data_IF_756084233011
#
_entry.id   IF_756084233011
#
_cell.length_a   1.000
_cell.length_b   1.000
_cell.length_c   1.000
_cell.angle_alpha   90.00
_cell.angle_beta   90.00
_cell.angle_gamma   90.00
#
_symmetry.space_group_name_H-M   'P 1'
#
loop_
_entity.id
_entity.type
_entity.pdbx_description
1 polymer ?
#
# COMPACT_ATOMS: atom_id res chain seq x y z
N UNK A 1 -0.71 17.87 69.75
CA UNK A 1 -1.53 18.25 68.66
C UNK A 1 -1.28 18.27 67.47
N UNK A 2 -0.35 19.13 67.13
CA UNK A 2 -0.45 19.71 65.43
C UNK A 2 0.26 18.76 64.69
N UNK A 3 1.26 17.57 65.33
CA UNK A 3 1.51 16.98 64.46
C UNK A 3 1.11 15.98 64.24
N UNK A 4 0.09 15.24 65.05
CA UNK A 4 -1.21 14.19 64.80
C UNK A 4 -2.21 14.54 63.40
N UNK A 5 -2.35 15.85 63.65
CA UNK A 5 -3.13 16.02 62.54
C UNK A 5 -2.40 16.35 60.76
N UNK A 6 -1.37 16.70 60.91
CA UNK A 6 -0.08 16.20 60.27
C UNK A 6 0.28 14.91 59.58
N UNK A 7 -0.17 14.17 59.96
CA UNK A 7 0.33 12.67 60.03
C UNK A 7 -1.26 12.10 59.73
N UNK A 8 -2.23 12.50 59.84
CA UNK A 8 -4.15 12.16 59.38
C UNK A 8 -4.30 12.59 58.20
N UNK A 9 -3.85 13.86 58.14
CA UNK A 9 -3.80 14.59 56.73
C UNK A 9 -3.24 13.88 55.92
N UNK A 10 -1.81 13.27 55.60
CA UNK A 10 -0.68 12.43 54.93
C UNK A 10 -1.40 11.36 54.80
N UNK A 11 -1.61 10.64 55.62
CA UNK A 11 -2.29 9.22 55.45
C UNK A 11 -3.96 9.43 54.36
N UNK A 12 -4.71 10.57 55.10
CA UNK A 12 -6.03 10.80 54.08
C UNK A 12 -5.65 10.52 52.72
N UNK A 13 -4.12 11.88 52.08
CA UNK A 13 -3.97 11.62 50.79
C UNK A 13 -3.40 10.83 50.32
N UNK A 14 -2.60 10.23 51.17
CA UNK A 14 -2.28 8.93 50.34
C UNK A 14 -3.38 7.92 49.88
N UNK A 15 -4.44 7.33 50.53
CA UNK A 15 -5.82 7.24 50.42
C UNK A 15 -6.22 7.18 48.96
N UNK A 16 -6.24 8.91 48.65
CA UNK A 16 -7.23 9.26 47.57
C UNK A 16 -6.28 9.20 46.44
N UNK A 17 -4.85 8.58 46.51
CA UNK A 17 -4.25 8.05 45.39
C UNK A 17 -4.42 7.45 44.93
N UNK A 18 -5.01 6.54 45.79
CA UNK A 18 -5.16 4.73 44.52
C UNK A 18 -6.35 5.03 44.05
N UNK A 19 -6.99 5.76 43.21
CA UNK A 19 -7.56 5.29 41.93
C UNK A 19 -7.14 3.82 41.06
N UNK A 20 -8.11 2.89 41.65
CA UNK A 20 -7.81 2.06 40.47
C UNK A 20 -8.86 2.13 39.13
N UNK A 21 -7.55 2.61 38.17
CA UNK A 21 -8.07 2.29 37.22
C UNK A 21 -8.32 0.66 36.83
N UNK A 22 -9.66 0.30 36.93
CA UNK A 22 -9.82 -0.91 36.63
C UNK A 22 -9.94 -1.04 35.00
N UNK A 23 -8.54 -1.72 34.57
CA UNK A 23 -9.02 -1.92 33.04
C UNK A 23 -10.39 -2.42 32.75
N UNK A 24 -10.99 -1.74 31.76
CA UNK A 24 -11.76 -2.58 31.27
C UNK A 24 -11.84 -2.99 30.59
N UNK A 25 -11.67 -4.44 30.23
CA UNK A 25 -11.72 -5.44 29.22
C UNK A 25 -12.70 -5.45 28.42
N UNK A 26 -12.81 -4.76 27.34
CA UNK A 26 -13.82 -4.65 26.50
C UNK A 26 -13.38 -6.08 25.89
N UNK A 27 -14.43 -6.92 26.08
CA UNK A 27 -14.59 -8.32 25.29
C UNK A 27 -15.42 -7.54 23.98
N UNK A 28 -14.64 -7.13 22.92
CA UNK A 28 -15.07 -6.75 21.93
C UNK A 28 -15.76 -7.95 20.95
N UNK A 29 -17.28 -8.17 21.08
CA UNK A 29 -17.87 -9.55 20.88
C UNK A 29 -17.31 -9.68 19.22
N UNK A 30 -16.02 -10.98 19.44
CA UNK A 30 -15.52 -10.78 17.79
C UNK A 30 -16.84 -11.43 16.49
N UNK A 31 -17.99 -11.00 16.45
CA UNK A 31 -19.12 -11.37 15.49
C UNK A 31 -18.12 -11.88 13.96
N UNK A 32 -17.26 -11.21 13.85
CA UNK A 32 -16.76 -11.62 12.32
C UNK A 32 -14.80 -12.49 12.46
N UNK A 33 -14.84 -12.64 14.07
CA UNK A 33 -13.56 -13.93 13.91
C UNK A 33 -13.20 -15.20 12.91
N UNK A 34 -14.47 -15.58 12.05
CA UNK A 34 -14.50 -16.56 11.28
C UNK A 34 -14.63 -16.01 9.72
N UNK A 35 -14.68 -14.96 9.78
CA UNK A 35 -14.94 -13.95 8.34
C UNK A 35 -13.84 -14.05 7.39
N UNK A 36 -14.17 -14.10 6.54
CA UNK A 36 -12.84 -14.35 5.07
C UNK A 36 -13.12 -12.83 4.58
N UNK A 37 -12.24 -12.50 3.75
CA UNK A 37 -11.64 -11.45 3.34
C UNK A 37 -10.70 -11.81 1.87
N UNK A 38 -11.92 -12.05 0.92
CA UNK A 38 -11.26 -12.33 -0.42
C UNK A 38 -10.65 -10.67 -1.21
N UNK A 39 -10.02 -10.62 -1.42
CA UNK A 39 -9.57 -9.45 -2.75
C UNK A 39 -8.84 -9.79 -4.20
N UNK A 40 -10.06 -9.99 -5.02
CA UNK A 40 -9.26 -10.53 -6.36
C UNK A 40 -9.42 -9.50 -7.54
N UNK A 41 -8.47 -9.50 -8.81
CA UNK A 41 -8.61 -8.57 -9.80
C UNK A 41 -8.26 -9.41 -10.93
N UNK A 42 -8.63 -9.61 -11.61
CA UNK A 42 -8.66 -9.69 -13.27
C UNK A 42 -8.41 -8.01 -14.22
N UNK A 43 -7.22 -8.45 -14.53
CA UNK A 43 -6.03 -6.85 -15.14
C UNK A 43 -5.87 -7.61 -16.73
N UNK A 44 -6.44 -6.24 -17.51
CA UNK A 44 -6.01 -6.43 -18.73
C UNK A 44 -4.56 -5.28 -19.03
N UNK A 45 -3.11 -5.69 -19.01
CA UNK A 45 -2.17 -4.97 -18.38
C UNK A 45 -0.93 -5.79 -19.36
N UNK A 46 0.20 -5.18 -19.10
CA UNK A 46 1.24 -6.25 -19.69
C UNK A 46 1.96 -6.20 -18.90
N UNK A 47 2.07 -7.51 -17.71
CA UNK A 47 1.39 -8.87 -18.39
C UNK A 47 0.20 -8.99 -18.26
N UNK A 48 -0.76 -9.28 -18.60
CA UNK A 48 -2.02 -9.69 -18.24
C UNK A 48 -2.32 -10.35 -17.21
N UNK A 49 -3.03 -10.31 -16.41
CA UNK A 49 -3.02 -11.56 -15.02
C UNK A 49 -4.69 -11.25 -14.73
N UNK A 50 -4.51 -12.36 -13.47
CA UNK A 50 -5.58 -12.93 -12.61
C UNK A 50 -5.19 -12.92 -10.88
N UNK A 51 -5.21 -12.07 -10.03
CA UNK A 51 -4.86 -12.35 -8.86
C UNK A 51 -5.86 -12.05 -7.37
N UNK A 52 -5.92 -13.31 -7.06
CA UNK A 52 -6.72 -13.25 -5.64
C UNK A 52 -6.06 -13.65 -4.14
N UNK A 53 -6.36 -12.90 -3.62
CA UNK A 53 -5.67 -12.63 -2.04
C UNK A 53 -6.68 -13.17 -0.94
N UNK A 54 -6.59 -13.91 -0.69
CA UNK A 54 -7.33 -14.52 0.68
C UNK A 54 -6.50 -14.62 2.07
N UNK A 55 -7.75 -13.75 2.98
CA UNK A 55 -7.18 -13.88 4.17
C UNK A 55 -8.20 -14.37 5.87
N UNK A 56 -7.89 -14.54 6.46
CA UNK A 56 -8.66 -13.98 7.34
C UNK A 56 -9.24 -12.79 7.91
N UNK A 57 -10.51 -12.61 8.55
CA UNK A 57 -10.59 -10.92 8.39
C UNK A 57 -9.93 -10.99 10.04
N UNK A 58 -9.08 -10.25 10.34
CA UNK A 58 -8.20 -10.21 11.91
C UNK A 58 -8.56 -9.11 12.98
N UNK A 59 -8.74 -9.28 13.84
CA UNK A 59 -9.10 -8.36 15.63
C UNK A 59 -7.86 -7.29 15.29
N UNK A 60 -8.23 -6.39 15.76
CA UNK A 60 -7.59 -5.52 16.26
C UNK A 60 -5.93 -5.54 17.09
N UNK A 61 -6.06 -7.07 17.64
CA UNK A 61 -5.18 -7.87 18.48
C UNK A 61 -4.09 -8.47 17.06
N UNK A 62 -4.29 -8.45 16.39
CA UNK A 62 -3.34 -8.90 15.64
C UNK A 62 -2.97 -8.34 14.55
N UNK A 63 -1.44 -7.64 14.61
CA UNK A 63 -0.69 -6.67 14.00
C UNK A 63 0.04 -7.38 12.31
N UNK A 64 -0.87 -8.40 12.26
CA UNK A 64 0.23 -8.79 10.80
C UNK A 64 -1.55 -9.74 9.95
N UNK A 65 -1.77 -9.52 8.69
CA UNK A 65 -2.58 -10.04 8.19
C UNK A 65 -2.25 -12.00 8.64
N UNK A 66 -3.35 -12.29 8.17
CA UNK A 66 -3.27 -13.92 8.28
C UNK A 66 -3.52 -14.39 6.80
N UNK A 67 -2.76 -14.57 5.86
CA UNK A 67 -3.11 -15.38 5.08
C UNK A 67 -4.41 -16.77 5.08
N UNK A 68 -4.96 -17.41 4.37
CA UNK A 68 -5.92 -18.26 4.41
C UNK A 68 -5.63 -19.07 3.27
N UNK A 69 -5.27 -20.38 3.78
CA UNK A 69 -5.04 -21.44 2.72
C UNK A 69 -6.65 -21.76 2.60
N UNK A 70 -6.83 -22.19 1.20
CA UNK A 70 -8.19 -23.07 0.20
C UNK A 70 -7.83 -23.71 -0.57
N UNK A 71 -9.20 -24.73 -0.82
CA UNK A 71 -8.42 -25.95 -1.69
C UNK A 71 -8.30 -25.55 -2.84
N UNK A 72 -9.45 -24.72 -3.40
CA UNK A 72 -9.40 -23.81 -4.99
C UNK A 72 -9.81 -22.55 -5.24
N UNK A 73 -9.09 -21.91 -6.34
CA UNK A 73 -9.97 -21.01 -6.79
C UNK A 73 -9.95 -20.81 -7.83
N UNK A 74 -11.08 -20.62 -8.40
CA UNK A 74 -11.10 -20.72 -10.06
C UNK A 74 -12.04 -19.35 -10.61
N UNK A 75 -11.34 -18.65 -11.44
CA UNK A 75 -11.46 -17.53 -12.71
C UNK A 75 -12.69 -18.33 -13.48
N UNK A 76 -13.75 -17.71 -14.09
CA UNK A 76 -14.84 -17.55 -14.92
C UNK A 76 -14.95 -16.51 -16.03
N UNK A 77 -15.31 -16.57 -17.26
CA UNK A 77 -15.94 -15.81 -18.01
C UNK A 77 -17.07 -15.84 -18.78
N UNK A 78 -17.53 -14.65 -19.46
CA UNK A 78 -18.95 -14.89 -19.98
C UNK A 78 -18.88 -15.92 -21.09
N UNK A 79 -17.88 -16.06 -21.50
CA UNK A 79 -18.25 -17.59 -22.43
C UNK A 79 -18.14 -19.43 -22.45
N UNK A 80 -18.18 -18.82 -20.88
CA UNK A 80 -18.01 -20.70 -19.95
C UNK A 80 -16.69 -21.41 -20.21
N UNK A 81 -15.70 -20.33 -20.23
CA UNK A 81 -14.47 -20.46 -19.93
C UNK A 81 -14.30 -20.54 -18.74
N UNK A 82 -12.84 -21.38 -18.17
CA UNK A 82 -12.56 -21.23 -16.28
C UNK A 82 -11.21 -22.02 -16.19
N UNK A 83 -10.87 -21.11 -15.48
CA UNK A 83 -9.44 -21.30 -14.92
C UNK A 83 -8.99 -21.72 -13.44
N UNK A 84 -8.08 -22.79 -13.09
CA UNK A 84 -8.14 -22.87 -11.59
C UNK A 84 -6.37 -21.69 -11.69
N UNK A 85 -6.41 -21.08 -10.57
CA UNK A 85 -5.26 -20.24 -10.02
C UNK A 85 -4.18 -21.01 -9.47
N UNK A 86 -3.33 -21.30 -9.65
CA UNK A 86 -1.92 -21.60 -8.62
C UNK A 86 -1.26 -20.72 -7.52
N UNK A 87 -1.29 -21.44 -6.39
CA UNK A 87 -0.33 -20.27 -5.15
C UNK A 87 0.66 -19.83 -5.71
N UNK A 88 0.50 -18.93 -5.44
CA UNK A 88 2.03 -17.59 -5.57
C UNK A 88 2.72 -17.83 -4.42
N UNK A 89 2.01 -17.62 -2.90
CA UNK A 89 2.48 -17.43 -2.07
C UNK A 89 1.45 -18.05 -1.12
N UNK A 90 1.45 -17.91 0.51
CA UNK A 90 0.49 -18.30 1.34
C UNK A 90 -0.85 -17.19 0.97
N UNK A 91 -2.15 -17.76 0.68
CA UNK A 91 -3.36 -17.03 0.70
C UNK A 91 -3.12 -15.99 -0.94
N UNK A 92 -1.79 -15.89 -1.56
CA UNK A 92 -2.56 -15.36 -2.88
C UNK A 92 -2.30 -16.28 -3.95
N UNK A 93 -2.90 -16.19 -5.02
CA UNK A 93 -3.59 -16.77 -6.12
C UNK A 93 -2.87 -16.04 -6.82
N UNK A 94 -1.91 -16.05 -8.18
CA UNK A 94 -1.85 -15.54 -9.05
C UNK A 94 -1.30 -16.53 -10.26
N UNK A 95 -2.30 -15.97 -11.66
CA UNK A 95 -1.74 -16.43 -12.59
C UNK A 95 -1.92 -15.46 -13.90
N UNK A 96 -0.49 -15.31 -14.48
CA UNK A 96 -0.26 -14.42 -16.06
C UNK A 96 -0.94 -15.13 -17.19
N UNK A 97 -2.03 -13.92 -17.58
CA UNK A 97 -2.43 -14.50 -18.85
C UNK A 97 -2.18 -14.71 -20.26
N UNK A 98 -2.12 -15.40 -21.10
CA UNK A 98 -1.33 -15.45 -22.33
C UNK A 98 -2.57 -16.17 -23.20
N UNK A 99 -1.79 -16.09 -24.44
CA UNK A 99 -2.37 -17.00 -25.88
C UNK A 99 -2.80 -18.25 -25.45
N UNK A 100 -2.48 -18.87 -24.38
CA UNK A 100 -2.33 -20.19 -24.24
C UNK A 100 -3.44 -20.60 -23.08
N UNK A 101 -3.60 -19.79 -22.29
CA UNK A 101 -4.39 -19.85 -21.08
C UNK A 101 -6.03 -19.42 -21.36
N UNK A 102 -6.96 -20.64 -20.80
CA UNK A 102 -8.28 -20.58 -21.40
C UNK A 102 -9.21 -19.35 -21.44
N UNK A 103 -9.16 -18.97 -20.33
CA UNK A 103 -9.90 -17.27 -19.83
C UNK A 103 -8.59 -16.32 -20.15
N UNK A 104 -9.27 -15.01 -20.94
CA UNK A 104 -7.99 -14.23 -21.43
C UNK A 104 -8.96 -12.73 -20.97
N UNK A 105 -7.78 -11.97 -20.85
CA UNK A 105 -8.54 -10.57 -19.77
C UNK A 105 -9.02 -9.74 -20.90
N UNK A 106 -10.07 -9.64 -21.68
CA UNK A 106 -10.17 -8.71 -22.83
C UNK A 106 -11.53 -7.72 -22.11
N UNK A 107 -11.21 -6.35 -23.10
CA UNK A 107 -12.01 -5.08 -22.49
C UNK A 107 -13.77 -5.80 -23.32
N UNK A 108 -14.64 -5.27 -22.08
CA UNK A 108 -16.18 -5.45 -22.66
C UNK A 108 -16.53 -7.16 -22.04
N UNK A 109 -15.60 -7.59 -21.51
CA UNK A 109 -16.01 -9.40 -21.13
C UNK A 109 -15.99 -9.01 -19.91
N UNK A 110 -16.74 -10.35 -19.54
CA UNK A 110 -17.09 -10.68 -17.77
C UNK A 110 -16.36 -11.37 -17.23
N UNK A 111 -16.07 -11.23 -15.79
CA UNK A 111 -15.15 -12.23 -14.81
C UNK A 111 -16.33 -12.47 -13.38
N UNK A 112 -16.10 -13.56 -12.73
CA UNK A 112 -16.20 -14.08 -11.76
C UNK A 112 -15.55 -14.76 -11.14
N UNK A 113 -15.26 -15.10 -9.88
CA UNK A 113 -14.73 -16.04 -8.93
C UNK A 113 -15.30 -17.14 -8.35
N UNK A 114 -15.01 -18.16 -8.00
CA UNK A 114 -15.35 -19.10 -7.17
C UNK A 114 -14.16 -19.76 -6.10
N UNK A 115 -14.18 -19.36 -4.92
CA UNK A 115 -13.23 -19.63 -3.68
C UNK A 115 -13.79 -20.61 -2.48
N UNK A 116 -12.96 -22.09 -2.96
CA UNK A 116 -13.80 -23.32 -1.93
C UNK A 116 -12.64 -23.08 -0.77
N UNK A 117 -13.28 -23.49 0.37
CA UNK A 117 -12.51 -23.54 1.87
C UNK A 117 -12.30 -24.84 1.55
N UNK A 118 -11.24 -25.54 2.91
CA UNK A 118 -11.00 -26.45 3.62
C UNK A 118 -12.06 -26.66 4.54
N UNK A 119 -12.50 -26.24 5.05
CA UNK A 119 -13.85 -25.89 6.09
C UNK A 119 -15.05 -26.32 5.44
N UNK A 120 -15.83 -26.19 4.14
CA UNK A 120 -16.30 -26.61 2.99
C UNK A 120 -17.40 -25.44 2.29
N UNK A 121 -16.71 -24.04 3.21
CA UNK A 121 -17.74 -23.20 2.79
C UNK A 121 -16.88 -22.65 0.85
N UNK A 122 -18.32 -22.22 -0.02
CA UNK A 122 -18.07 -21.75 -0.93
C UNK A 122 -18.17 -20.28 -1.29
N UNK A 123 -17.47 -19.40 -1.65
CA UNK A 123 -17.32 -18.09 -1.96
C UNK A 123 -17.80 -17.71 -3.44
N UNK A 124 -18.52 -16.85 -3.65
CA UNK A 124 -18.73 -16.56 -5.00
C UNK A 124 -18.78 -15.13 -5.52
N UNK A 125 -17.95 -14.51 -6.48
CA UNK A 125 -18.52 -12.63 -6.92
C UNK A 125 -19.46 -12.77 -7.90
N UNK A 126 -19.89 -11.85 -7.33
CA UNK A 126 -20.97 -11.38 -9.01
C UNK A 126 -19.95 -11.32 -9.67
N UNK A 127 -20.58 -11.30 -11.02
CA UNK A 127 -19.85 -10.81 -12.01
C UNK A 127 -19.45 -9.18 -12.37
N UNK A 128 -18.23 -9.42 -12.51
CA UNK A 128 -18.00 -7.48 -12.99
C UNK A 128 -17.67 -7.42 -14.48
N UNK A 129 -17.78 -6.14 -15.07
CA UNK A 129 -17.18 -6.37 -16.71
C UNK A 129 -16.21 -5.62 -16.70
N UNK A 130 -15.18 -5.88 -17.26
CA UNK A 130 -13.76 -5.04 -17.56
C UNK A 130 -14.23 -3.91 -18.82
N UNK A 131 -13.82 -2.93 -18.14
CA UNK A 131 -14.43 -1.52 -18.54
C UNK A 131 -12.52 -1.03 -19.42
N UNK A 132 -13.19 -0.73 -20.48
CA UNK A 132 -11.81 0.21 -20.81
C UNK A 132 -11.39 1.15 -20.58
N UNK A 133 -9.96 1.72 -20.65
CA UNK A 133 -8.92 2.70 -19.93
C UNK A 133 -8.19 3.62 -20.79
N UNK A 134 -8.45 4.66 -20.27
CA UNK A 134 -7.55 5.74 -20.77
C UNK A 134 -6.00 5.86 -20.66
N UNK A 135 -5.36 6.04 -21.52
CA UNK A 135 -3.81 6.40 -20.95
C UNK A 135 -3.68 7.52 -20.58
N UNK A 136 -3.15 7.53 -19.22
CA UNK A 136 -2.77 9.19 -18.72
C UNK A 136 -2.13 9.83 -19.38
N UNK A 137 -2.18 11.19 -19.50
CA UNK A 137 -1.87 12.01 -20.47
C UNK A 137 -0.16 12.59 -19.88
N UNK A 138 -0.35 13.09 -18.42
CA UNK A 138 1.15 13.30 -18.10
C UNK A 138 0.73 13.18 -16.49
N UNK A 139 2.43 12.70 -15.77
CA UNK A 139 2.23 12.86 -14.22
C UNK A 139 3.26 14.58 -14.11
N UNK A 140 2.41 15.51 -13.06
CA UNK A 140 3.07 16.79 -12.74
C UNK A 140 3.86 15.34 -11.29
N UNK A 141 5.01 16.64 -11.16
CA UNK A 141 6.11 16.35 -10.34
C UNK A 141 6.51 17.89 -9.84
N UNK A 142 5.97 18.09 -8.64
CA UNK A 142 6.44 19.43 -8.19
C UNK A 142 7.14 19.63 -6.45
N UNK A 143 8.41 20.25 -6.49
CA UNK A 143 8.86 20.17 -4.54
C UNK A 143 8.36 21.25 -4.28
N UNK A 144 7.30 20.98 -3.45
CA UNK A 144 6.88 22.19 -2.36
C UNK A 144 7.15 22.48 -1.10
N UNK A 145 7.06 23.25 -0.47
CA UNK A 145 7.22 23.72 1.21
C UNK A 145 5.98 23.43 1.91
N UNK A 146 6.00 22.66 2.51
CA UNK A 146 4.55 22.70 3.42
C UNK A 146 4.92 22.98 4.83
N UNK A 147 3.68 23.11 5.45
CA UNK A 147 3.62 23.74 7.26
C UNK A 147 3.26 22.45 7.58
N UNK A 148 3.73 21.58 8.62
CA UNK A 148 2.90 20.59 9.11
C UNK A 148 3.03 20.63 10.63
N UNK A 149 2.80 19.91 11.02
CA UNK A 149 2.71 19.51 12.62
C UNK A 149 3.46 18.11 13.00
N UNK A 150 4.84 18.55 13.48
CA UNK A 150 5.74 17.33 13.53
C UNK A 150 4.97 16.29 15.03
N UNK A 151 5.98 15.19 15.23
CA UNK A 151 5.62 14.59 16.22
C UNK A 151 5.59 15.02 18.05
N UNK A 152 6.23 16.51 17.87
CA UNK A 152 6.49 17.03 19.30
C UNK A 152 5.36 18.12 19.08
N UNK A 153 4.11 18.43 18.34
CA UNK A 153 3.43 19.44 18.30
C UNK A 153 3.93 20.92 17.66
N UNK A 154 4.51 20.92 17.24
CA UNK A 154 5.21 21.60 16.80
C UNK A 154 5.06 22.19 15.11
N UNK A 155 4.80 23.43 15.02
CA UNK A 155 4.43 23.88 13.31
C UNK A 155 6.36 23.50 12.47
N UNK A 156 6.22 22.86 12.00
CA UNK A 156 7.87 22.60 10.95
C UNK A 156 7.66 23.01 9.56
N UNK A 157 8.70 23.61 8.78
CA UNK A 157 8.58 23.45 7.11
C UNK A 157 9.32 22.54 6.76
N UNK A 158 8.15 21.54 6.37
CA UNK A 158 8.84 20.52 5.42
C UNK A 158 8.89 20.70 3.78
N UNK A 159 10.03 20.07 3.09
CA UNK A 159 10.25 20.01 2.04
C UNK A 159 9.99 18.47 1.35
N UNK A 160 8.78 18.96 0.12
CA UNK A 160 7.91 17.63 -0.07
C UNK A 160 7.68 17.53 -1.68
N UNK A 161 7.05 16.44 -1.97
CA UNK A 161 7.35 15.83 -3.60
C UNK A 161 5.51 15.81 -3.59
N UNK A 162 4.89 16.56 -4.59
CA UNK A 162 3.74 16.34 -5.02
C UNK A 162 3.70 16.05 -6.25
N UNK A 163 2.73 14.70 -6.27
CA UNK A 163 2.32 14.13 -7.63
C UNK A 163 1.25 13.77 -8.17
N UNK A 164 0.73 14.61 -9.60
CA UNK A 164 -0.41 14.71 -9.48
C UNK A 164 -0.78 14.12 -11.16
N UNK A 165 -1.46 13.59 -11.56
CA UNK A 165 -2.00 13.10 -12.90
C UNK A 165 -2.92 13.83 -13.49
N UNK A 166 -2.77 14.01 -14.92
CA UNK A 166 -3.31 14.45 -16.19
C UNK A 166 -4.08 12.81 -16.43
N UNK A 167 -5.47 13.28 -16.47
CA UNK A 167 -5.81 11.71 -17.49
C UNK A 167 -7.08 12.30 -18.03
N UNK A 168 -7.80 11.15 -19.34
CA UNK A 168 -9.35 11.60 -19.36
C UNK A 168 -10.27 10.64 -19.17
N UNK A 169 -11.77 10.98 -18.90
CA UNK A 169 -12.48 9.73 -17.98
C UNK A 169 -13.62 10.17 -19.29
N UNK A 170 -14.53 8.86 -19.35
CA UNK A 170 -15.13 8.24 -20.64
C UNK A 170 -16.54 8.72 -19.56
N UNK A 171 -17.01 9.42 -20.00
CA UNK A 171 -18.29 9.89 -19.26
C UNK A 171 -19.94 9.44 -19.64
N UNK A 172 -19.41 8.55 -20.85
CA UNK A 172 -20.38 7.63 -21.33
C UNK A 172 -20.55 6.04 -20.63
N UNK A 173 -19.61 5.80 -20.40
CA UNK A 173 -18.92 4.63 -19.61
C UNK A 173 -19.43 4.60 -17.95
N UNK A 174 -19.40 5.76 -17.36
CA UNK A 174 -19.64 5.85 -15.53
C UNK A 174 -17.89 5.31 -15.15
N UNK A 175 -17.30 5.24 -15.70
CA UNK A 175 -15.88 4.55 -14.93
C UNK A 175 -15.60 5.09 -14.50
N UNK A 176 -15.01 4.47 -13.28
CA UNK A 176 -14.30 5.62 -12.00
C UNK A 176 -12.68 5.16 -12.26
N UNK A 177 -12.10 5.67 -11.51
CA UNK A 177 -9.89 5.21 -11.95
C UNK A 177 -9.55 5.08 -11.17
N UNK A 178 -8.83 4.17 -10.49
CA UNK A 178 -8.33 3.58 -9.84
C UNK A 178 -6.53 3.90 -10.10
N UNK A 179 -5.88 4.30 -8.23
CA UNK A 179 -4.59 4.35 -8.98
C UNK A 179 -3.86 3.22 -7.99
N UNK A 180 -2.53 2.90 -8.04
CA UNK A 180 -1.46 2.28 -7.65
C UNK A 180 0.42 3.22 -7.87
N UNK A 181 0.34 3.56 -6.82
CA UNK A 181 1.80 4.75 -7.32
C UNK A 181 2.38 3.84 -6.78
N UNK A 182 3.69 3.44 -7.44
CA UNK A 182 5.21 2.72 -7.04
C UNK A 182 6.17 3.87 -7.17
N UNK A 183 7.69 3.57 -6.19
CA UNK A 183 8.16 4.11 -6.29
C UNK A 183 9.57 3.09 -6.74
N UNK A 184 10.21 3.66 -8.40
CA UNK A 184 11.54 2.67 -8.27
C UNK A 184 12.83 3.53 -8.07
N UNK A 185 13.83 3.54 -7.28
CA UNK A 185 14.12 4.34 -6.71
C UNK A 185 16.03 3.00 -7.37
N UNK A 186 17.15 4.14 -7.52
CA UNK A 186 18.53 2.79 -7.31
C UNK A 186 19.24 3.76 -6.22
N UNK A 187 19.82 2.55 -5.41
CA UNK A 187 20.53 2.58 -4.73
C UNK A 187 21.90 2.10 -4.96
N UNK A 188 23.10 2.46 -4.62
CA UNK A 188 24.80 2.07 -4.43
C UNK A 188 25.08 1.68 -2.94
N UNK A 189 25.28 0.57 -3.08
CA UNK A 189 25.93 0.32 -1.58
C UNK A 189 26.99 0.80 -1.40
N UNK A 190 27.66 0.90 -0.25
CA UNK A 190 29.16 0.90 0.35
C UNK A 190 30.35 0.03 -0.01
N UNK A 191 29.50 -1.11 -0.49
CA UNK A 191 30.47 -2.58 -0.50
C UNK A 191 31.39 -2.90 1.10
N UNK A 192 31.02 -2.44 1.98
CA UNK A 192 31.67 -2.46 3.29
C UNK A 192 31.50 -3.65 3.98
N UNK A 193 31.07 -4.99 3.52
CA UNK A 193 31.13 -6.18 4.20
C UNK A 193 31.77 -7.15 3.41
N UNK A 194 32.04 -6.63 1.77
CA UNK A 194 33.13 -7.59 1.21
C UNK A 194 33.66 -6.76 -0.02
N UNK A 195 33.76 -5.56 0.70
CA UNK A 195 34.74 -4.65 -0.33
C UNK A 195 34.06 -4.83 -2.04
N UNK A 196 33.16 -4.54 -2.09
CA UNK A 196 32.14 -5.01 -3.87
C UNK A 196 31.25 -4.21 -3.49
N UNK A 197 31.05 -2.43 -4.47
CA UNK A 197 29.90 -1.99 -4.32
C UNK A 197 29.03 -2.28 -5.25
N UNK A 198 27.50 -2.49 -4.92
CA UNK A 198 26.75 -3.11 -5.66
C UNK A 198 25.22 -1.82 -5.81
N UNK A 199 25.06 -2.17 -7.08
CA UNK A 199 23.51 -1.18 -7.70
C UNK A 199 22.34 -1.85 -7.56
N UNK A 200 21.37 -1.39 -6.84
CA UNK A 200 20.43 -2.44 -6.57
C UNK A 200 19.22 -1.38 -7.32
N UNK A 201 18.19 -1.79 -7.75
CA UNK A 201 17.19 -1.50 -7.90
C UNK A 201 15.50 -1.67 -7.05
N UNK A 202 14.83 -0.41 -5.97
CA UNK A 202 13.88 -1.00 -4.60
C UNK A 202 12.79 -0.56 -5.44
N UNK A 203 11.83 -1.52 -5.50
CA UNK A 203 10.35 -1.14 -6.15
C UNK A 203 9.56 -1.72 -5.76
N UNK A 204 9.04 -0.17 -4.92
CA UNK A 204 7.85 -0.88 -3.44
C UNK A 204 6.60 0.08 -3.98
N UNK A 205 5.26 -0.03 -3.33
CA UNK A 205 4.78 0.80 -2.98
C UNK A 205 4.84 2.21 -2.39
N UNK A 206 4.37 3.32 -3.03
CA UNK A 206 4.96 4.71 -2.31
C UNK A 206 4.17 4.76 -1.05
N UNK A 207 2.90 4.64 -0.82
CA UNK A 207 1.76 4.70 0.05
C UNK A 207 1.41 3.61 0.13
N UNK A 208 1.39 2.67 1.13
CA UNK A 208 0.35 1.02 1.93
C UNK A 208 -1.37 1.82 2.29
N UNK A 209 -1.54 2.86 2.61
CA UNK A 209 -2.56 3.13 3.54
C UNK A 209 -3.19 3.99 2.63
N UNK A 210 -2.88 4.26 1.34
CA UNK A 210 -3.59 5.50 0.89
C UNK A 210 -4.40 5.00 -0.22
N UNK A 211 -5.66 5.56 -0.42
CA UNK A 211 -6.35 5.10 -1.56
C UNK A 211 -6.49 6.02 -2.81
N UNK A 212 -6.02 5.66 -3.61
CA UNK A 212 -6.33 7.01 -4.92
C UNK A 212 -7.72 6.94 -5.67
N UNK A 213 -8.67 7.20 -5.80
CA UNK A 213 -10.02 6.65 -6.25
C UNK A 213 -10.75 7.92 -6.69
N UNK A 214 -10.99 8.03 -7.95
CA UNK A 214 -11.70 9.17 -8.54
C UNK A 214 -12.70 8.62 -9.12
N UNK A 215 -13.91 9.46 -8.78
CA UNK A 215 -15.40 9.86 -9.33
C UNK A 215 -15.76 10.29 -10.55
N UNK A 216 -15.45 10.49 -11.69
CA UNK A 216 -15.62 11.46 -12.81
C UNK A 216 -17.03 12.49 -12.53
N UNK A 217 -17.92 11.62 -11.84
CA UNK A 217 -19.41 12.03 -11.87
C UNK A 217 -18.64 13.70 -10.60
N UNK A 218 -17.89 14.03 -9.93
CA UNK A 218 -17.52 14.92 -9.28
C UNK A 218 -16.69 16.14 -10.01
N UNK A 219 -16.19 15.79 -11.54
CA UNK A 219 -16.00 16.57 -12.02
C UNK A 219 -16.62 17.04 -13.64
N UNK A 220 -16.56 18.22 -13.66
CA UNK A 220 -17.22 19.10 -14.67
C UNK A 220 -16.45 18.68 -16.65
N UNK A 221 -16.59 17.83 -17.09
CA UNK A 221 -16.04 17.34 -18.32
C UNK A 221 -15.08 16.21 -18.30
N UNK A 222 -14.67 15.66 -19.05
CA UNK A 222 -14.24 14.21 -19.61
C UNK A 222 -12.57 14.55 -19.03
N UNK A 223 -11.88 15.93 -18.71
CA UNK A 223 -10.35 15.63 -18.67
C UNK A 223 -10.28 16.49 -17.58
N UNK A 224 -9.33 15.57 -16.89
CA UNK A 224 -8.97 15.22 -15.44
C UNK A 224 -7.93 16.19 -15.23
N UNK A 225 -6.99 17.64 -14.80
CA UNK A 225 -6.07 17.67 -14.47
C UNK A 225 -5.26 18.20 -13.32
N UNK A 226 -4.42 18.11 -13.13
CA UNK A 226 -3.49 18.16 -11.84
C UNK A 226 -4.78 17.25 -10.87
N UNK A 227 -4.57 16.17 -11.06
CA UNK A 227 -5.36 15.22 -9.76
C UNK A 227 -4.14 14.90 -8.73
N UNK A 228 -4.26 15.42 -7.52
CA UNK A 228 -2.87 15.02 -7.13
C UNK A 228 -3.32 13.68 -6.64
N UNK A 229 -2.29 12.47 -6.77
CA UNK A 229 -1.94 11.44 -5.97
C UNK A 229 -1.29 11.10 -4.35
N UNK A 230 -0.08 12.07 -4.32
CA UNK A 230 0.63 11.68 -2.92
C UNK A 230 1.35 12.82 -2.77
N UNK A 231 1.66 13.10 -2.00
CA UNK A 231 2.54 14.12 -1.48
C UNK A 231 3.59 13.95 -0.29
N UNK A 232 4.70 13.38 -0.17
CA UNK A 232 5.67 12.44 0.29
C UNK A 232 6.97 13.41 0.63
N UNK A 233 6.97 13.42 1.72
CA UNK A 233 8.84 13.84 2.59
C UNK A 233 9.78 14.09 1.30
N UNK A 234 10.91 14.67 0.85
CA UNK A 234 11.74 14.70 0.64
C UNK A 234 13.15 14.23 1.23
N UNK A 235 13.54 13.05 0.51
CA UNK A 235 14.18 11.88 0.99
C UNK A 235 15.50 11.80 -0.02
N UNK A 236 16.75 11.44 0.40
CA UNK A 236 17.31 10.97 -0.18
C UNK A 236 17.50 9.63 -1.32
N UNK A 237 16.21 9.06 -1.08
CA UNK A 237 16.13 8.75 -2.13
C UNK A 237 16.02 8.54 -3.68
N UNK A 238 15.75 9.91 -3.79
CA UNK A 238 15.39 11.07 -5.11
C UNK A 238 16.85 11.26 -5.42
N UNK A 239 17.97 11.13 -5.07
CA UNK A 239 19.25 11.70 -5.70
C UNK A 239 19.80 11.23 -6.23
N UNK A 240 19.85 9.70 -6.56
CA UNK A 240 19.89 8.56 -7.41
C UNK A 240 19.68 7.98 -8.63
N UNK A 241 18.67 8.46 -8.93
CA UNK A 241 17.60 8.12 -10.31
C UNK A 241 16.42 8.11 -9.43
N UNK A 242 15.34 8.61 -9.62
CA UNK A 242 13.78 8.18 -8.93
C UNK A 242 12.97 7.95 -9.92
N UNK A 243 11.73 7.31 -10.46
CA UNK A 243 10.79 6.98 -10.74
C UNK A 243 9.60 7.01 -9.99
N UNK A 244 8.55 7.58 -10.46
CA UNK A 244 7.31 7.42 -10.02
C UNK A 244 6.36 6.53 -10.85
N UNK A 245 5.98 5.27 -10.99
CA UNK A 245 5.34 4.33 -12.06
C UNK A 245 3.88 4.34 -11.59
N UNK A 246 2.76 5.33 -12.30
CA UNK A 246 1.75 4.92 -11.74
C UNK A 246 0.98 3.85 -12.71
N UNK A 247 -0.18 3.23 -12.08
CA UNK A 247 -0.84 2.67 -12.76
C UNK A 247 -2.37 2.87 -12.30
N UNK A 248 -2.94 3.06 -13.77
CA UNK A 248 -4.47 3.38 -13.64
C UNK A 248 -5.17 2.40 -14.14
N UNK A 249 -6.03 1.69 -13.44
CA UNK A 249 -6.95 0.95 -13.41
C UNK A 249 -8.53 1.72 -13.73
N UNK A 250 -9.32 1.11 -14.42
CA UNK A 250 -10.86 1.45 -15.13
C UNK A 250 -11.38 0.65 -13.74
N UNK A 251 -12.84 1.52 -13.09
CA UNK A 251 -13.52 0.43 -12.21
C UNK A 251 -14.76 0.72 -12.86
N UNK A 252 -15.36 -0.34 -12.67
CA UNK A 252 -17.22 -0.16 -12.58
C UNK A 252 -17.99 0.74 -11.54
N UNK A 253 -19.07 0.70 -11.48
CA UNK A 253 -19.49 1.78 -10.50
C UNK A 253 -19.53 1.26 -9.23
N UNK A 254 -19.75 -0.46 -9.36
CA UNK A 254 -19.89 -0.99 -7.84
C UNK A 254 -18.43 -0.78 -7.63
N UNK A 255 -17.54 -1.08 -8.32
CA UNK A 255 -16.01 -1.76 -7.75
C UNK A 255 -15.54 0.36 -7.43
N UNK A 256 -15.79 0.84 -8.31
CA UNK A 256 -15.77 2.03 -7.59
C UNK A 256 -16.47 2.33 -5.91
N UNK A 257 -17.75 2.31 -5.87
CA UNK A 257 -18.44 2.18 -4.85
C UNK A 257 -17.84 1.68 -3.58
N UNK A 258 -17.26 0.66 -4.02
CA UNK A 258 -16.50 -0.25 -2.74
C UNK A 258 -15.39 0.43 -2.49
N UNK A 259 -14.13 0.71 -3.50
CA UNK A 259 -12.95 1.76 -3.06
C UNK A 259 -13.33 2.87 -2.75
N UNK A 260 -14.21 3.59 -2.75
CA UNK A 260 -15.00 4.85 -2.23
C UNK A 260 -15.10 4.84 -1.01
N UNK A 261 -15.45 3.83 -0.41
CA UNK A 261 -16.20 3.02 0.60
C UNK A 261 -14.99 2.74 2.01
N UNK A 262 -13.59 2.15 0.86
CA UNK A 262 -12.67 1.84 1.73
C UNK A 262 -11.81 3.21 2.52
N UNK A 263 -11.58 3.77 1.33
CA UNK A 263 -10.84 5.23 1.19
C UNK A 263 -11.69 5.82 2.57
N UNK A 264 -12.77 5.78 2.60
CA UNK A 264 -13.50 6.67 3.66
C UNK A 264 -13.10 5.97 4.77
N UNK A 265 -13.15 4.61 5.03
CA UNK A 265 -12.95 4.11 6.31
C UNK A 265 -11.32 4.62 6.74
N UNK A 266 -10.19 4.31 5.79
CA UNK A 266 -8.98 4.65 6.22
C UNK A 266 -8.33 6.10 6.90
N UNK A 267 -9.20 6.85 5.85
CA UNK A 267 -8.98 8.14 6.87
C UNK A 267 -9.20 8.78 7.77
N UNK A 268 -9.65 7.43 8.66
CA UNK A 268 -10.45 7.77 10.17
C UNK A 268 -8.97 7.38 10.96
N UNK A 269 -9.46 8.43 11.75
CA UNK A 269 -8.40 8.49 12.85
C UNK A 269 -9.26 8.19 14.23
N UNK A 270 -10.36 7.16 14.36
CA UNK A 270 -10.76 6.61 15.24
C UNK A 270 -11.56 7.76 16.40
N UNK A 271 -11.95 9.04 15.62
CA UNK A 271 -12.18 10.22 16.74
C UNK A 271 -13.69 9.78 16.99
N UNK A 272 -13.90 10.01 18.43
CA UNK A 272 -15.35 9.66 18.84
C UNK A 272 -16.36 10.74 17.59
N UNK A 273 -16.06 11.36 17.40
CA UNK A 273 -17.11 12.27 16.37
C UNK A 273 -17.65 11.65 14.89
N UNK A 274 -16.55 10.64 14.71
CA UNK A 274 -16.76 9.80 13.56
C UNK A 274 -17.78 9.73 13.48
N UNK A 275 -19.09 9.93 12.29
CA UNK A 275 -20.42 9.49 11.52
C UNK A 275 -19.82 7.57 11.70
N UNK A 276 -20.89 6.89 12.17
CA UNK A 276 -20.77 5.44 12.04
C UNK A 276 -20.86 5.13 10.79
N UNK A 277 -19.82 4.25 9.56
CA UNK A 277 -20.03 3.93 8.55
C UNK A 277 -20.76 2.75 8.58
N UNK A 278 -21.62 2.72 7.44
CA UNK A 278 -22.05 1.40 7.29
C UNK A 278 -21.07 0.48 6.90
N UNK A 279 -21.82 -0.74 6.93
CA UNK A 279 -20.36 -1.55 6.44
C UNK A 279 -20.49 -1.49 4.37
N UNK A 280 -19.11 -1.39 4.21
CA UNK A 280 -18.59 -1.20 2.67
C UNK A 280 -19.26 -2.45 2.39
N UNK A 281 -19.94 -2.65 1.02
CA UNK A 281 -20.81 -3.57 -0.09
C UNK A 281 -20.26 -4.59 -0.41
N UNK A 282 -19.80 -5.46 0.29
CA UNK A 282 -18.92 -6.61 -0.53
C UNK A 282 -19.54 -7.15 -2.26
N UNK A 283 -19.04 -7.51 -3.25
CA UNK A 283 -19.44 -8.16 -4.32
C UNK A 283 -18.92 -9.99 -4.14
N UNK A 284 -18.97 -10.30 -2.75
CA UNK A 284 -18.92 -11.34 -2.62
C UNK A 284 -19.39 -12.43 -1.48
N UNK A 285 -20.16 -13.48 -1.59
CA UNK A 285 -20.95 -14.26 -1.13
C UNK A 285 -20.87 -15.90 -1.19
N UNK A 286 -20.85 -15.71 0.54
CA UNK A 286 -20.84 -17.33 0.94
C UNK A 286 -22.01 -18.21 0.49
N UNK A 287 -22.19 -18.88 -0.55
CA UNK A 287 -23.54 -19.81 -1.24
C UNK A 287 -24.15 -21.01 -0.27
N UNK A 288 -23.26 -21.40 0.69
CA UNK A 288 -23.90 -22.28 1.41
C UNK A 288 -24.29 -21.69 2.57
N UNK A 289 -23.89 -20.46 3.44
CA UNK A 289 -24.52 -19.85 4.10
C UNK A 289 -24.44 -18.15 4.06
N UNK A 290 -25.45 -17.82 3.33
CA UNK A 290 -25.36 -16.10 2.79
C UNK A 290 -25.60 -15.34 4.71
N UNK A 291 -25.31 -16.03 5.15
CA UNK A 291 -25.32 -15.37 6.76
C UNK A 291 -24.43 -15.09 7.47
N UNK A 292 -23.53 -15.72 6.85
CA UNK A 292 -21.94 -15.71 6.93
C UNK A 292 -21.24 -15.06 5.84
N UNK A 293 -20.92 -13.34 6.29
CA UNK A 293 -20.37 -12.76 5.94
C UNK A 293 -18.61 -12.90 5.36
N UNK A 294 -18.93 -12.46 4.12
CA UNK A 294 -17.48 -12.61 3.44
C UNK A 294 -17.19 -10.96 2.98
N UNK A 295 -15.99 -10.28 3.43
CA UNK A 295 -14.93 -8.92 3.14
C UNK A 295 -14.68 -9.40 1.75
N UNK A 296 -14.31 -7.85 1.59
CA UNK A 296 -13.64 -7.88 0.02
C UNK A 296 -14.02 -7.10 -1.16
N UNK A 297 -13.29 -7.52 -1.94
CA UNK A 297 -14.00 -7.37 -3.63
C UNK A 297 -12.96 -7.82 -4.58
N UNK A 298 -14.12 -8.28 -5.82
CA UNK A 298 -13.42 -9.27 -6.63
C UNK A 298 -13.78 -7.69 -7.98
N UNK A 299 -12.86 -7.32 -9.06
CA UNK A 299 -13.21 -6.39 -10.23
C UNK A 299 -12.59 -6.62 -11.15
N UNK A 300 -12.88 -6.34 -12.34
CA UNK A 300 -12.37 -6.39 -13.95
C UNK A 300 -11.32 -5.17 -14.34
N UNK A 301 -10.50 -5.03 -14.73
CA UNK A 301 -9.76 -3.39 -15.07
C UNK A 301 -9.16 -3.92 -16.41
N UNK A 302 -9.13 -3.01 -16.95
CA UNK A 302 -7.38 -2.46 -17.84
C UNK A 302 -6.66 -1.52 -16.75
N UNK A 303 -5.49 -2.09 -17.15
CA UNK A 303 -4.39 -1.07 -16.43
C UNK A 303 -3.50 -0.21 -17.93
N UNK A 304 -3.16 0.82 -17.21
CA UNK A 304 -2.32 1.77 -17.96
C UNK A 304 -1.41 1.99 -16.89
N UNK A 305 0.02 2.29 -17.92
CA UNK A 305 1.42 2.50 -16.81
C UNK A 305 1.75 3.82 -17.04
N UNK A 306 1.78 4.82 -16.65
CA UNK A 306 3.13 5.71 -17.07
C UNK A 306 4.32 5.69 -16.09
N UNK A 307 5.23 6.09 -16.31
CA UNK A 307 6.40 6.34 -15.38
C UNK A 307 7.08 7.30 -15.97
N UNK A 308 7.76 8.35 -14.58
CA UNK A 308 8.41 9.44 -14.83
C UNK A 308 9.52 9.54 -14.10
N UNK A 309 10.47 9.92 -14.90
CA UNK A 309 11.88 9.91 -13.58
C UNK A 309 11.52 11.81 -13.16
N UNK A 310 12.50 11.72 -11.96
CA UNK A 310 11.89 13.19 -11.25
C UNK A 310 13.35 13.70 -11.77
N UNK A 311 13.18 15.02 -12.01
CA UNK A 311 14.79 15.87 -12.14
C UNK A 311 15.30 15.46 -11.10
N UNK A 312 16.79 15.37 -11.15
CA UNK A 312 17.86 15.37 -10.65
C UNK A 312 18.31 17.19 -9.97
N UNK A 313 17.20 17.90 -10.70
CA UNK A 313 18.13 19.13 -10.37
C UNK A 313 17.19 19.89 -9.17
N UNK A 314 15.91 19.35 -8.60
CA UNK A 314 15.28 19.58 -7.85
C UNK A 314 15.63 18.87 -6.33
N UNK A 315 16.89 18.40 -6.38
CA UNK A 315 17.55 17.79 -4.85
C UNK A 315 19.27 17.63 -4.77
N UNK A 316 19.49 18.82 -5.82
CA UNK A 316 20.82 19.54 -5.63
C UNK A 316 21.08 19.85 -4.11
N UNK A 317 20.52 20.03 -3.36
CA UNK A 317 21.33 20.38 -1.76
C UNK A 317 20.51 18.84 -1.07
N UNK A 318 20.41 17.83 -1.15
CA UNK A 318 19.86 16.85 -0.66
C UNK A 318 20.80 15.47 -0.65
N UNK A 319 21.37 15.05 0.43
CA UNK A 319 22.58 14.18 -0.04
C UNK A 319 22.36 12.96 -0.76
N UNK A 320 23.16 11.84 -0.74
CA UNK A 320 22.79 10.30 -1.60
C UNK A 320 22.29 9.09 -0.15
N UNK A 321 22.29 8.45 -0.11
CA UNK A 321 21.69 7.86 0.81
C UNK A 321 22.52 6.98 1.10
N UNK A 322 23.76 6.72 0.24
CA UNK A 322 24.69 6.03 0.74
C UNK A 322 26.06 7.03 0.01
N UNK A 323 26.29 8.01 0.81
CA UNK A 323 27.80 9.08 0.87
C UNK A 323 28.91 8.02 0.76
N UNK A 324 29.53 8.05 -0.55
CA UNK A 324 31.26 7.66 -0.63
C UNK A 324 31.37 7.42 0.97
N UNK A 325 32.27 6.12 0.70
CA UNK A 325 33.58 6.09 2.05
C UNK A 325 34.76 6.90 1.67
N UNK A 326 35.11 8.09 2.45
CA UNK A 326 36.14 8.68 2.96
C UNK A 326 37.18 8.03 3.70
N UNK A 327 38.07 7.68 2.58
CA UNK A 327 39.22 6.92 3.17
C UNK A 327 40.43 8.20 4.65
N UNK A 328 40.02 8.04 5.84
CA UNK A 328 40.74 9.19 6.46
C UNK A 328 41.52 8.32 7.25
N UNK A 329 42.98 8.51 7.36
CA UNK A 329 44.09 7.91 8.52
C UNK A 329 43.90 6.58 8.09
N UNK A 330 43.93 5.71 6.84
CA UNK A 330 44.21 4.60 6.55
C UNK A 330 42.43 3.59 7.23
N UNK A 331 41.67 4.59 7.78
CA UNK A 331 40.45 3.62 8.24
C UNK A 331 39.35 4.27 6.98
N UNK A 332 38.26 3.06 6.58
CA UNK A 332 37.06 4.03 5.88
C UNK A 332 35.99 3.98 6.96
N UNK A 333 35.65 5.46 6.53
CA UNK A 333 34.59 6.16 7.47
C UNK A 333 33.57 6.52 6.92
N UNK A 334 32.51 5.76 7.04
CA UNK A 334 30.92 6.09 6.33
C UNK A 334 30.36 7.39 7.12
N UNK A 335 30.55 8.71 6.57
CA UNK A 335 29.62 9.73 6.93
C UNK A 335 28.56 9.46 7.55
N UNK A 336 27.77 8.40 6.80
CA UNK A 336 26.53 8.13 6.86
C UNK A 336 25.90 7.59 8.09
N UNK A 337 26.43 6.77 8.76
CA UNK A 337 26.03 5.91 10.08
C UNK A 337 26.12 7.20 10.74
N UNK A 338 25.03 8.26 11.10
CA UNK A 338 25.67 9.56 11.71
C UNK A 338 25.20 9.42 12.99
N UNK A 339 26.02 9.34 14.24
CA UNK A 339 26.23 9.78 15.03
C UNK A 339 27.28 8.52 15.62
N UNK A 340 28.85 9.02 15.59
CA UNK A 340 29.64 8.77 16.85
C UNK A 340 30.95 8.71 16.04
N UNK A 341 31.24 10.09 15.65
CA UNK A 341 32.80 10.53 15.58
C UNK A 341 33.55 9.80 16.78
N UNK A 342 33.68 8.75 17.02
CA UNK A 342 34.18 8.36 18.26
C UNK A 342 35.26 6.92 17.80
N UNK A 343 36.22 7.05 17.66
CA UNK A 343 36.92 6.15 16.61
C UNK A 343 37.05 4.64 17.30
N UNK A 344 35.89 4.21 17.83
CA UNK A 344 35.87 2.43 18.49
C UNK A 344 35.13 1.81 17.53
N UNK A 345 35.98 0.89 17.01
CA UNK A 345 36.56 -0.53 15.81
C UNK A 345 34.97 -1.30 16.16
N UNK A 346 34.46 -1.43 14.99
CA UNK A 346 33.84 -2.85 15.27
C UNK A 346 32.69 -3.20 15.37
N UNK A 347 31.62 -1.86 15.09
CA UNK A 347 30.11 -1.89 15.20
C UNK A 347 29.53 -1.95 14.32
N UNK A 348 29.23 -3.51 13.30
CA UNK A 348 28.38 -3.93 12.53
C UNK A 348 28.01 -2.35 11.94
N UNK A 349 28.12 -1.79 10.95
CA UNK A 349 27.00 -1.23 9.68
C UNK A 349 25.43 -1.41 9.77
N UNK A 350 24.97 -0.68 10.77
CA UNK A 350 23.63 -0.60 11.06
C UNK A 350 23.00 0.29 9.89
N UNK A 351 23.21 0.53 9.04
CA UNK A 351 23.01 1.21 7.85
C UNK A 351 22.07 0.25 6.54
N UNK A 352 21.35 -0.32 7.16
CA UNK A 352 20.32 -1.11 5.99
C UNK A 352 20.84 -1.38 4.64
N UNK A 353 20.32 -0.20 3.45
CA UNK A 353 20.46 -0.52 2.23
C UNK A 353 21.92 -0.11 1.78
N UNK A 354 23.03 0.56 2.97
CA UNK A 354 24.03 1.28 2.50
C UNK A 354 25.17 0.09 2.84
N UNK A 355 24.75 -1.07 3.45
CA UNK A 355 25.80 -2.28 3.94
C UNK A 355 25.83 -3.27 2.78
N UNK A 356 24.57 -3.30 2.54
CA UNK A 356 24.16 -4.55 1.61
C UNK A 356 22.75 -4.37 0.41
N UNK A 357 22.45 -3.52 -0.22
CA UNK A 357 21.48 -3.19 -0.74
C UNK A 357 20.76 -4.50 -1.15
N UNK A 358 21.05 -5.77 -1.20
CA UNK A 358 20.27 -7.31 -2.08
C UNK A 358 19.00 -7.42 -0.22
N UNK A 359 19.38 -6.99 1.35
CA UNK A 359 18.82 -6.93 2.28
C UNK A 359 16.98 -6.55 2.28
N UNK A 360 16.80 -5.49 1.31
CA UNK A 360 15.57 -5.07 0.85
C UNK A 360 14.71 -6.01 0.09
N UNK A 361 14.06 -6.55 0.69
CA UNK A 361 12.81 -7.77 -0.19
C UNK A 361 12.48 -7.38 -1.51
N UNK A 362 12.37 -5.98 -1.84
CA UNK A 362 11.36 -5.14 -3.08
C UNK A 362 13.15 -5.17 -3.78
N UNK A 363 14.02 -5.20 -3.74
CA UNK A 363 15.59 -4.97 -4.74
C UNK A 363 15.77 -6.01 -5.49
N UNK A 364 16.37 -5.21 -6.24
CA UNK A 364 16.68 -6.40 -7.81
C UNK A 364 17.86 -5.47 -7.91
N UNK A 365 18.81 -6.28 -8.50
CA UNK A 365 20.29 -5.77 -8.91
C UNK A 365 20.16 -5.66 -10.83
N UNK A 366 18.65 -6.61 -11.54
CA UNK A 366 18.37 -6.44 -12.63
C UNK A 366 17.98 -5.02 -12.60
N UNK A 367 18.44 -4.57 -13.39
CA UNK A 367 18.00 -2.79 -14.08
C UNK A 367 16.96 -3.01 -15.09
N UNK A 368 15.98 -2.50 -14.52
CA UNK A 368 14.62 -2.34 -14.99
C UNK A 368 15.17 -1.45 -16.72
N UNK A 369 14.54 -1.93 -17.88
CA UNK A 369 14.68 -1.18 -19.20
C UNK A 369 14.68 -0.24 -19.37
N UNK A 370 13.53 0.74 -18.48
CA UNK A 370 13.00 2.14 -18.61
C UNK A 370 14.18 2.85 -17.65
N UNK A 371 15.10 2.20 -17.12
CA UNK A 371 15.62 3.14 -16.27
C UNK A 371 17.11 4.19 -16.55
N UNK A 372 17.14 4.99 -16.63
CA UNK A 372 17.99 5.55 -17.40
C UNK A 372 19.26 5.83 -16.65
#
# INVERSE_FOLDING_TARGET
>A
MKIRIKLLSLIISAVICHGCIDPIDFEVANEFSDSIVVQGRVVNGDPSFVEVDISRFFDFSSESRQPLAVQEVVIFDDQGNQMELTTSTPGVFRQELDATTPVQAEVGRRYSIRVRTFDGRTIESTTEILLPNQVPQDIGIERISEVIINEMNLLETQQRIRLSVDTEVDAELNSGLYWDVRSIFRVTDSGINDMVQRTCYIDRLTSVDDIYVLDPREFSGNQIKDFELITIPVSAEFVEGYYFQVKQYSLTESALRYWNGIDILSEREGSVFDRPVGQVPSNLVNVDDPSNQVFGYFFASQEQVIRKRIPDELFTDVRTICPMLIQRFGALIMDSCGNGVNGDTGGACTCGLCCDCREDENSSQIRPDFFL
#
